data_IF_508478158975
#
_entry.id   IF_508478158975
#
_cell.length_a   1.000
_cell.length_b   1.000
_cell.length_c   1.000
_cell.angle_alpha   90.00
_cell.angle_beta   90.00
_cell.angle_gamma   90.00
#
_symmetry.space_group_name_H-M   'P 1'
#
loop_
_entity.id
_entity.type
_entity.pdbx_description
1 polymer ?
#
# COMPACT_ATOMS: atom_id res chain seq x y z
N UNK A 1 -17.72 5.28 -10.23
CA UNK A 1 -17.90 3.36 -9.60
C UNK A 1 -16.33 3.58 -8.85
N UNK A 2 -16.01 3.45 -7.87
CA UNK A 2 -15.11 2.93 -6.70
C UNK A 2 -14.08 1.63 -8.23
N UNK A 3 -13.47 1.84 -8.09
CA UNK A 3 -12.28 1.01 -8.58
C UNK A 3 -12.17 0.03 -7.86
N UNK A 4 -12.38 -1.21 -7.86
CA UNK A 4 -12.13 -2.63 -7.13
C UNK A 4 -10.17 -2.77 -6.58
N UNK A 5 -10.12 -2.89 -4.99
CA UNK A 5 -8.87 -2.39 -4.16
C UNK A 5 -8.19 -3.50 -4.68
N UNK A 6 -6.69 -3.30 -5.35
CA UNK A 6 -5.49 -4.27 -5.27
C UNK A 6 -5.27 -5.22 -3.85
N UNK A 7 -5.56 -4.62 -2.35
CA UNK A 7 -5.14 -4.69 -1.31
C UNK A 7 -6.25 -5.65 -0.43
N UNK A 8 -7.63 -5.92 -1.02
CA UNK A 8 -8.77 -6.86 -1.23
C UNK A 8 -8.53 -7.84 -1.93
N UNK A 9 -7.67 -8.31 -3.07
CA UNK A 9 -7.89 -9.03 -3.83
C UNK A 9 -6.64 -10.41 -3.90
N UNK A 10 -7.41 -11.71 -3.58
CA UNK A 10 -6.54 -12.53 -3.54
C UNK A 10 -5.10 -12.59 -4.17
N UNK A 11 -4.00 -12.23 -3.71
CA UNK A 11 -3.18 -12.36 -4.77
C UNK A 11 -1.63 -13.38 -4.82
N UNK A 12 -0.83 -13.29 -5.33
CA UNK A 12 0.36 -14.31 -5.48
C UNK A 12 1.78 -13.41 -6.23
N UNK A 13 2.76 -12.89 -5.30
CA UNK A 13 3.89 -12.43 -5.60
C UNK A 13 5.01 -13.36 -5.70
N UNK A 14 5.55 -13.43 -7.17
CA UNK A 14 6.74 -14.45 -7.48
C UNK A 14 8.13 -14.23 -6.79
N UNK A 15 8.10 -12.94 -6.00
CA UNK A 15 9.04 -12.96 -5.09
C UNK A 15 8.97 -13.68 -3.81
N UNK A 16 7.81 -13.81 -3.10
CA UNK A 16 7.31 -14.69 -2.19
C UNK A 16 7.93 -16.48 -2.74
N UNK A 17 7.13 -16.62 -3.95
CA UNK A 17 7.46 -17.86 -3.94
C UNK A 17 8.82 -18.37 -4.10
N UNK A 18 9.77 -17.16 -5.14
CA UNK A 18 11.17 -16.92 -4.98
C UNK A 18 11.92 -17.22 -3.71
N UNK A 19 11.51 -16.77 -2.65
CA UNK A 19 11.93 -16.53 -0.91
C UNK A 19 11.73 -18.14 -0.71
N UNK A 20 10.60 -18.65 -1.08
CA UNK A 20 10.18 -20.22 -0.44
C UNK A 20 11.20 -21.14 -1.23
N UNK A 21 11.39 -20.84 -2.83
CA UNK A 21 12.45 -21.63 -3.34
C UNK A 21 11.09 -22.71 -4.35
N UNK A 22 10.26 -22.26 -4.56
CA UNK A 22 9.31 -22.90 -5.50
C UNK A 22 9.96 -22.39 -7.06
N UNK A 23 10.03 -20.92 -6.87
CA UNK A 23 10.61 -20.29 -8.32
C UNK A 23 12.28 -20.36 -8.18
N UNK A 24 13.16 -21.29 -9.52
CA UNK A 24 14.32 -20.77 -8.94
C UNK A 24 14.88 -19.83 -10.48
N UNK A 25 16.31 -19.62 -10.50
CA UNK A 25 16.70 -18.73 -11.56
C UNK A 25 16.21 -19.60 -13.06
N UNK A 26 15.50 -20.29 -12.88
CA UNK A 26 15.40 -20.87 -14.56
C UNK A 26 14.25 -21.74 -14.72
N UNK A 27 13.26 -21.08 -13.43
CA UNK A 27 12.17 -21.51 -13.88
C UNK A 27 11.34 -21.21 -14.57
N UNK A 28 10.45 -21.80 -15.60
CA UNK A 28 9.98 -21.42 -16.83
C UNK A 28 8.43 -21.25 -16.54
N UNK A 29 7.86 -22.03 -15.42
CA UNK A 29 6.35 -22.06 -16.01
C UNK A 29 5.95 -23.02 -14.32
N UNK A 30 4.90 -22.12 -13.50
CA UNK A 30 4.56 -22.99 -12.25
C UNK A 30 3.19 -23.09 -12.65
N UNK A 31 2.05 -24.10 -11.84
CA UNK A 31 0.70 -24.20 -11.48
C UNK A 31 0.60 -23.33 -10.44
N UNK A 32 -0.33 -22.62 -10.25
CA UNK A 32 -1.04 -21.18 -8.96
C UNK A 32 -2.66 -21.71 -9.35
N UNK A 33 -2.92 -22.95 -8.26
CA UNK A 33 -4.45 -22.63 -7.89
C UNK A 33 -4.92 -23.37 -9.50
N UNK A 34 -4.25 -24.90 -10.26
CA UNK A 34 -4.48 -25.61 -11.16
C UNK A 34 -3.95 -25.02 -12.41
N UNK A 35 -3.79 -23.41 -12.41
CA UNK A 35 -3.47 -22.76 -13.69
C UNK A 35 -2.50 -22.42 -14.11
N UNK A 36 -2.01 -22.78 -15.16
CA UNK A 36 -0.50 -22.79 -15.48
C UNK A 36 -0.10 -21.22 -15.84
N UNK A 37 1.27 -20.73 -15.50
CA UNK A 37 1.59 -19.40 -15.48
C UNK A 37 2.96 -19.47 -15.51
N UNK A 38 3.41 -18.86 -16.83
CA UNK A 38 4.49 -18.51 -17.69
C UNK A 38 5.37 -17.39 -16.48
N UNK A 39 6.69 -17.65 -16.47
CA UNK A 39 7.56 -17.27 -15.45
C UNK A 39 9.10 -16.45 -16.80
N UNK A 40 9.20 -15.36 -16.59
CA UNK A 40 10.54 -14.31 -17.01
C UNK A 40 11.19 -14.03 -16.16
N UNK A 41 12.70 -14.33 -16.90
CA UNK A 41 13.53 -13.62 -15.33
C UNK A 41 14.51 -12.70 -16.49
N UNK A 42 14.92 -11.73 -15.34
CA UNK A 42 15.73 -10.57 -16.01
C UNK A 42 16.94 -10.96 -15.31
N UNK A 43 18.13 -11.00 -15.68
CA UNK A 43 19.64 -10.99 -15.31
C UNK A 43 19.74 -9.51 -13.76
N UNK A 44 20.52 -9.98 -12.74
CA UNK A 44 20.81 -8.96 -11.91
C UNK A 44 22.00 -8.63 -11.99
N UNK A 45 22.53 -7.45 -11.89
CA UNK A 45 24.55 -6.97 -11.90
C UNK A 45 25.05 -7.56 -10.97
N UNK A 46 24.27 -7.87 -9.73
CA UNK A 46 25.12 -8.55 -8.67
C UNK A 46 25.04 -10.22 -8.42
N UNK A 47 24.25 -10.67 -9.90
CA UNK A 47 24.27 -12.49 -9.80
C UNK A 47 22.70 -12.47 -9.45
N UNK A 48 22.40 -13.82 -10.31
CA UNK A 48 20.96 -14.13 -10.02
C UNK A 48 19.85 -13.84 -11.30
N UNK A 49 18.94 -13.87 -10.98
CA UNK A 49 17.77 -13.47 -11.51
C UNK A 49 16.42 -13.23 -11.30
N UNK A 50 15.88 -11.83 -11.34
CA UNK A 50 14.70 -11.35 -10.89
C UNK A 50 13.25 -12.04 -11.87
N UNK A 51 12.67 -12.89 -11.42
CA UNK A 51 11.75 -13.23 -11.69
C UNK A 51 10.22 -12.65 -12.01
N UNK A 52 9.86 -12.95 -13.01
CA UNK A 52 7.97 -11.87 -13.54
C UNK A 52 7.29 -12.91 -13.67
N UNK A 53 5.91 -12.78 -13.37
CA UNK A 53 4.84 -13.72 -14.36
C UNK A 53 5.00 -12.74 -15.26
N UNK A 54 4.79 -13.83 -16.32
CA UNK A 54 3.84 -13.15 -17.75
C UNK A 54 2.54 -13.21 -17.33
N UNK A 55 1.88 -12.09 -17.51
CA UNK A 55 0.15 -12.10 -17.14
C UNK A 55 -0.37 -13.05 -18.45
N UNK A 56 -1.06 -13.65 -18.05
CA UNK A 56 -1.93 -14.70 -19.17
C UNK A 56 -2.73 -14.04 -20.23
N UNK A 57 -3.35 -12.81 -19.75
CA UNK A 57 -4.69 -12.09 -20.72
C UNK A 57 -3.67 -11.16 -21.51
N UNK A 58 -2.20 -10.59 -21.02
CA UNK A 58 -1.78 -9.59 -22.11
C UNK A 58 -0.08 -9.84 -22.47
N UNK A 59 0.53 -10.86 -21.45
CA UNK A 59 2.05 -11.21 -21.58
C UNK A 59 3.00 -9.96 -20.99
N UNK A 60 2.19 -8.91 -20.39
CA UNK A 60 3.11 -8.38 -19.31
C UNK A 60 3.76 -8.58 -18.51
N UNK A 61 5.30 -8.58 -17.85
CA UNK A 61 5.46 -8.72 -16.69
C UNK A 61 4.92 -8.31 -15.60
N UNK A 62 4.42 -9.30 -14.56
CA UNK A 62 4.25 -8.19 -13.65
C UNK A 62 4.76 -9.49 -12.03
N UNK A 63 4.97 -8.33 -11.48
CA UNK A 63 5.43 -9.16 -10.19
C UNK A 63 4.28 -10.01 -9.11
N UNK A 64 3.82 -9.15 -9.39
CA UNK A 64 2.10 -9.73 -8.72
C UNK A 64 1.36 -10.03 -9.87
N UNK A 65 0.17 -11.60 -9.47
CA UNK A 65 -1.06 -11.76 -10.22
C UNK A 65 -2.12 -11.61 -9.42
N UNK A 66 -3.02 -11.33 -9.60
CA UNK A 66 -4.76 -11.32 -9.06
C UNK A 66 -5.44 -12.06 -9.36
N UNK A 67 -6.01 -13.25 -8.09
CA UNK A 67 -7.09 -13.54 -8.43
C UNK A 67 -8.34 -13.23 -8.36
N UNK A 68 -9.39 -13.11 -9.45
CA UNK A 68 -10.79 -12.13 -9.29
C UNK A 68 -11.97 -13.49 -10.07
N UNK A 69 -11.60 -13.47 -11.24
CA UNK A 69 -12.27 -14.49 -11.99
C UNK A 69 -11.29 -15.51 -12.42
N UNK A 70 -10.12 -14.95 -13.12
CA UNK A 70 -8.93 -16.14 -13.05
C UNK A 70 -7.51 -14.80 -13.08
N UNK A 71 -6.39 -15.48 -12.83
CA UNK A 71 -5.15 -15.35 -12.35
C UNK A 71 -4.80 -13.87 -13.62
N UNK A 72 -4.73 -12.77 -13.20
CA UNK A 72 -4.32 -11.96 -14.30
C UNK A 72 -3.55 -10.72 -13.71
N UNK A 73 -2.92 -9.38 -14.30
CA UNK A 73 -2.40 -8.78 -13.38
C UNK A 73 -3.09 -7.70 -13.26
N UNK A 74 -2.74 -6.34 -12.37
CA UNK A 74 -3.22 -5.38 -11.90
C UNK A 74 -4.14 -4.45 -13.21
N UNK A 75 -3.38 -4.05 -14.20
CA UNK A 75 -4.02 -3.77 -15.37
C UNK A 75 -5.20 -4.48 -15.93
N UNK A 76 -5.21 -5.67 -16.13
CA UNK A 76 -6.76 -6.44 -16.50
C UNK A 76 -7.54 -6.04 -15.96
N UNK A 77 -7.06 -6.80 -14.84
CA UNK A 77 -8.60 -6.53 -13.30
C UNK A 77 -8.58 -4.96 -13.40
N UNK A 78 -8.30 -3.82 -13.88
CA UNK A 78 -8.19 -2.79 -13.29
C UNK A 78 -8.26 -2.57 -11.94
N UNK A 79 -7.40 -2.46 -11.58
CA UNK A 79 -7.18 -3.09 -9.76
C UNK A 79 -6.99 -0.98 -9.72
N UNK A 80 -7.35 -0.94 -8.34
CA UNK A 80 -6.83 0.48 -8.11
C UNK A 80 -6.18 0.18 -6.67
N UNK A 81 -4.75 0.98 -6.65
CA UNK A 81 -4.27 1.51 -4.92
C UNK A 81 -5.28 1.80 -4.27
N UNK A 82 -5.26 1.55 -2.84
CA UNK A 82 -6.10 2.18 -2.08
C UNK A 82 -6.15 4.08 -1.49
N UNK A 83 -4.77 4.03 -2.68
CA UNK A 83 -4.56 5.66 -2.27
C UNK A 83 -5.06 6.42 -3.89
N UNK A 84 -5.51 5.82 -4.73
CA UNK A 84 -6.21 6.00 -5.75
C UNK A 84 -7.57 6.01 -5.48
N UNK A 85 -8.29 5.37 -4.89
CA UNK A 85 -9.99 6.04 -4.60
C UNK A 85 -9.87 6.91 -2.81
N UNK A 86 -8.99 7.60 -2.49
CA UNK A 86 -9.26 7.84 -1.61
C UNK A 86 -9.46 9.74 -2.44
N UNK A 87 -10.57 10.03 -1.59
CA UNK A 87 -11.35 11.23 -1.20
C UNK A 87 -10.38 12.50 -1.02
N UNK A 88 -10.89 13.71 -0.98
CA UNK A 88 -9.91 14.68 -0.67
C UNK A 88 -10.16 14.70 0.67
N UNK A 89 -11.33 14.49 1.61
CA UNK A 89 -11.40 14.05 2.99
C UNK A 89 -10.15 12.97 3.58
N UNK A 90 -10.36 12.04 2.73
CA UNK A 90 -9.19 10.28 3.26
C UNK A 90 -7.68 11.25 3.14
N UNK A 91 -7.15 11.92 1.82
CA UNK A 91 -6.22 12.22 1.86
C UNK A 91 -5.20 13.06 3.22
N UNK A 92 -6.84 13.85 3.80
CA UNK A 92 -6.59 14.94 4.30
C UNK A 92 -6.16 13.83 5.86
N UNK A 93 -7.52 13.06 6.31
CA UNK A 93 -7.32 12.33 7.41
C UNK A 93 -5.53 11.26 7.56
N UNK A 94 -5.31 10.87 5.97
CA UNK A 94 -3.85 10.12 5.84
C UNK A 94 -2.65 11.48 6.16
N UNK A 95 -2.94 12.34 6.06
CA UNK A 95 -1.48 13.15 6.31
C UNK A 95 -1.83 13.81 8.06
N UNK A 96 -2.77 13.76 8.77
CA UNK A 96 -3.00 13.61 10.11
C UNK A 96 -2.36 12.56 10.46
N UNK A 97 -2.78 11.63 10.27
CA UNK A 97 -2.55 10.11 10.93
C UNK A 97 -1.18 9.69 10.65
N UNK A 98 -0.41 10.44 9.36
CA UNK A 98 0.91 10.34 9.41
C UNK A 98 1.70 11.02 10.26
N UNK A 99 0.91 12.56 10.50
CA UNK A 99 1.65 13.49 10.94
C UNK A 99 1.97 12.86 12.51
N UNK A 100 0.51 12.48 13.15
CA UNK A 100 0.73 11.79 14.56
C UNK A 100 1.25 10.79 14.52
N UNK A 101 1.72 10.09 13.64
CA UNK A 101 2.44 8.00 13.81
C UNK A 101 3.96 8.46 14.27
N UNK A 102 4.78 10.30 13.35
CA UNK A 102 5.66 10.27 13.38
C UNK A 102 5.94 10.43 15.18
N UNK A 103 5.04 11.25 16.02
CA UNK A 103 4.98 11.19 17.49
C UNK A 103 5.39 9.99 17.99
N UNK A 104 4.83 8.83 17.31
CA UNK A 104 4.94 7.90 18.16
C UNK A 104 3.69 7.65 19.22
N UNK A 105 2.14 7.75 17.96
CA UNK A 105 0.43 7.39 18.53
C UNK A 105 0.77 5.99 18.20
N UNK A 106 0.84 5.69 18.91
CA UNK A 106 0.59 3.74 19.15
C UNK A 106 -0.84 3.41 19.04
N UNK A 107 -1.65 4.22 19.82
CA UNK A 107 -3.43 4.06 19.80
C UNK A 107 -3.90 4.71 18.39
N UNK A 108 -3.54 3.98 17.30
CA UNK A 108 -4.59 4.13 16.30
C UNK A 108 -6.06 4.48 16.51
N UNK A 109 -7.11 3.34 17.51
CA UNK A 109 -8.00 2.79 17.86
C UNK A 109 -8.94 3.86 17.91
N UNK A 110 -8.45 5.29 18.84
CA UNK A 110 -9.09 6.50 18.85
C UNK A 110 -8.85 7.60 18.15
N UNK A 111 -8.01 7.63 16.75
CA UNK A 111 -7.58 8.12 15.66
C UNK A 111 -7.00 9.99 16.10
N UNK A 112 -7.98 10.72 15.22
CA UNK A 112 -7.71 12.18 16.00
C UNK A 112 -8.60 12.52 16.78
N UNK A 113 -9.50 11.88 17.88
CA UNK A 113 -9.72 12.05 19.13
C UNK A 113 -8.97 11.72 20.36
N UNK A 114 -8.10 11.22 19.90
CA UNK A 114 -7.07 10.81 21.37
C UNK A 114 -6.22 12.03 21.45
N UNK A 115 -6.09 12.18 22.91
CA UNK A 115 -5.26 13.09 23.04
C UNK A 115 -3.45 13.14 22.15
N UNK A 116 -2.64 14.30 22.15
CA UNK A 116 -1.81 13.88 21.37
C UNK A 116 -0.36 12.87 22.58
N UNK A 117 -0.06 12.17 22.01
CA UNK A 117 1.20 11.19 22.58
C UNK A 117 2.28 12.50 23.55
N UNK A 118 2.72 11.43 24.90
CA UNK A 118 3.77 12.41 25.90
C UNK A 118 5.16 12.40 24.34
N UNK A 119 5.58 13.44 24.44
CA UNK A 119 6.90 12.94 23.39
C UNK A 119 7.80 11.87 23.49
N UNK A 120 8.14 11.30 22.32
CA UNK A 120 9.31 9.99 22.29
C UNK A 120 10.65 10.47 23.09
N UNK A 121 10.72 8.87 23.74
CA UNK A 121 12.57 8.85 24.22
C UNK A 121 12.94 9.37 22.63
N UNK A 122 14.19 10.03 23.16
CA UNK A 122 15.45 10.28 22.11
C UNK A 122 15.02 11.37 21.71
N UNK A 123 13.26 11.66 20.90
CA UNK A 123 13.08 13.27 19.82
C UNK A 123 13.71 14.38 20.64
N UNK A 124 14.10 15.42 20.50
CA UNK A 124 14.61 16.50 20.49
C UNK A 124 13.17 17.59 20.69
N UNK A 125 12.95 18.22 21.55
CA UNK A 125 11.92 18.71 22.52
C UNK A 125 11.43 19.90 21.36
N UNK A 126 12.39 20.66 20.22
CA UNK A 126 11.69 21.21 19.82
C UNK A 126 11.54 20.53 18.30
N UNK A 127 12.01 19.53 18.01
CA UNK A 127 11.35 18.62 16.87
C UNK A 127 10.01 18.10 17.63
N UNK A 128 9.97 17.63 18.55
CA UNK A 128 8.53 17.30 18.92
C UNK A 128 7.40 18.57 18.86
N UNK A 129 7.41 19.63 19.07
CA UNK A 129 6.65 20.75 19.18
C UNK A 129 6.34 21.25 17.92
N UNK A 130 7.40 20.71 17.17
CA UNK A 130 7.07 21.39 15.70
C UNK A 130 6.23 20.58 15.02
N UNK A 131 6.50 18.64 15.53
CA UNK A 131 5.69 17.59 14.74
C UNK A 131 4.06 18.23 15.25
N UNK A 132 4.02 18.35 16.59
CA UNK A 132 2.94 19.04 17.19
C UNK A 132 2.10 19.75 16.53
N UNK A 133 2.66 20.83 16.54
CA UNK A 133 2.00 22.07 15.46
C UNK A 133 1.68 21.62 14.33
N UNK A 134 2.18 21.03 13.80
CA UNK A 134 2.38 20.60 12.36
C UNK A 134 0.83 19.63 12.23
N UNK A 135 1.07 19.04 13.27
CA UNK A 135 -0.60 17.64 13.10
C UNK A 135 -1.72 18.34 13.78
N UNK A 136 -1.64 19.36 14.56
CA UNK A 136 -2.86 20.45 14.84
C UNK A 136 -2.95 20.89 13.51
N UNK A 137 -2.25 22.33 12.93
CA UNK A 137 -2.53 22.85 12.34
C UNK A 137 -3.60 22.20 10.84
N UNK A 138 -3.32 20.65 10.52
CA UNK A 138 -3.83 19.64 9.52
C UNK A 138 -5.35 19.62 10.24
N UNK A 139 -5.50 18.99 11.57
CA UNK A 139 -6.47 18.53 12.28
C UNK A 139 -7.51 19.62 12.13
N UNK A 140 -7.15 21.27 12.82
CA UNK A 140 -8.09 22.20 12.49
C UNK A 140 -8.35 22.65 10.85
N UNK A 141 -7.80 22.55 10.44
CA UNK A 141 -7.60 22.77 8.56
C UNK A 141 -8.87 21.66 8.22
N UNK A 142 -9.12 20.38 8.52
CA UNK A 142 -10.10 19.24 8.62
C UNK A 142 -11.19 19.34 8.77
N UNK A 143 -10.98 19.95 10.60
CA UNK A 143 -12.60 20.19 10.91
C UNK A 143 -13.06 21.55 10.54
N UNK A 144 -12.67 22.22 10.12
CA UNK A 144 -12.83 23.76 9.08
C UNK A 144 -13.65 23.39 8.19
N UNK A 145 -12.76 22.35 7.54
CA UNK A 145 -13.48 22.52 5.98
C UNK A 145 -14.58 21.32 6.44
N UNK A 146 -14.59 20.10 6.84
CA UNK A 146 -16.11 19.49 7.46
C UNK A 146 -17.12 20.46 7.98
N UNK A 147 -16.64 21.39 9.02
CA UNK A 147 -17.88 22.47 9.71
C UNK A 147 -18.65 22.82 8.13
N UNK A 148 -17.68 23.75 7.22
CA UNK A 148 -18.25 24.37 6.04
C UNK A 148 -19.12 23.23 5.48
N UNK A 149 -18.57 21.71 4.90
CA UNK A 149 -18.85 21.08 4.25
C UNK A 149 -20.71 20.20 4.85
N UNK A 150 -21.10 20.44 6.26
CA UNK A 150 -21.85 20.44 6.93
C UNK A 150 -22.84 21.31 7.28
N UNK A 151 -22.84 22.70 7.27
CA UNK A 151 -23.51 23.93 7.13
C UNK A 151 -24.71 23.66 8.57
N UNK A 152 -23.34 24.06 9.40
CA UNK A 152 -24.09 24.46 10.65
C UNK A 152 -23.40 25.72 11.12
#
# INVERSE_FOLDING_TARGET
MTKPLCERAPRVDVRELKRRGIVGNSTTTIAIDGASVEISHTACFLGGARPYFLCPECDRRAAILYNRRYWACRNCHALAYASENETTADRRRRKIFKARARLNQCNHTQGMLAPFPAKPKWMRWHTYLRGRRRALALEQSHYSAIKVAFNL
#
